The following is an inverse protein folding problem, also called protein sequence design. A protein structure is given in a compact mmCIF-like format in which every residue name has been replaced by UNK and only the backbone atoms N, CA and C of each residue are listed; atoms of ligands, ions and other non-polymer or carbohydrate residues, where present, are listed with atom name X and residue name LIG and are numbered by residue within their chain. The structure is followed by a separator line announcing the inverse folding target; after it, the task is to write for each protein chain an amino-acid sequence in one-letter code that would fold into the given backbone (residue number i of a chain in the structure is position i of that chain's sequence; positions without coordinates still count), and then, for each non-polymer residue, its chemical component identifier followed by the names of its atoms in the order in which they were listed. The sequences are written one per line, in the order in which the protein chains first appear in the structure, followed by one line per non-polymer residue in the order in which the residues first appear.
data_IF_905803071940
#
_entry.id   IF_905803071940
#
_cell.length_a   1.000
_cell.length_b   1.000
_cell.length_c   1.000
_cell.angle_alpha   90.00
_cell.angle_beta   90.00
_cell.angle_gamma   90.00
#
_symmetry.space_group_name_H-M   'P 1'
#
loop_
_entity.id
_entity.type
_entity.pdbx_description
1 polymer ?
#
# COMPACT_ATOMS: atom_id res chain seq x y z
N UNK A 1 5.49 -19.18 -34.92
CA UNK A 1 4.42 -17.70 -34.97
C UNK A 1 3.03 -18.22 -35.41
N UNK A 2 2.53 -17.57 -34.74
CA UNK A 2 0.68 -18.14 -35.90
C UNK A 2 1.11 -17.26 -37.34
N UNK A 3 -0.05 -18.45 -38.04
CA UNK A 3 -0.25 -18.34 -39.14
C UNK A 3 -1.23 -16.95 -39.59
N UNK A 4 -1.10 -15.90 -40.76
CA UNK A 4 -1.92 -15.54 -41.24
C UNK A 4 -3.87 -15.84 -40.75
N UNK A 5 -4.46 -15.53 -40.52
CA UNK A 5 -5.81 -15.90 -39.76
C UNK A 5 -6.34 -16.43 -38.23
N UNK A 6 -4.58 -16.59 -37.45
CA UNK A 6 -4.50 -17.62 -36.30
C UNK A 6 -4.81 -16.03 -35.13
N UNK A 7 -5.53 -16.59 -34.24
CA UNK A 7 -5.60 -15.84 -32.86
C UNK A 7 -4.04 -15.90 -32.20
N UNK A 8 -3.47 -14.79 -32.09
CA UNK A 8 -2.32 -14.63 -31.31
C UNK A 8 -2.59 -13.90 -29.76
N UNK A 9 -1.57 -14.38 -28.77
CA UNK A 9 -1.76 -13.25 -27.93
C UNK A 9 -0.47 -12.94 -27.50
N UNK A 10 -0.44 -11.48 -27.44
CA UNK A 10 1.05 -10.88 -27.07
C UNK A 10 0.74 -10.11 -25.86
N UNK A 11 2.17 -10.69 -25.11
CA UNK A 11 2.55 -9.92 -23.89
C UNK A 11 3.44 -9.19 -23.91
N UNK A 12 3.25 -7.81 -24.04
CA UNK A 12 4.44 -6.64 -23.97
C UNK A 12 4.56 -6.48 -22.51
N UNK A 13 6.10 -6.60 -22.08
CA UNK A 13 6.20 -5.93 -20.69
C UNK A 13 6.44 -4.34 -20.88
N UNK A 14 5.92 -3.72 -20.26
CA UNK A 14 5.98 -2.02 -20.14
C UNK A 14 7.06 -2.04 -18.52
N UNK A 15 8.11 -1.32 -18.55
CA UNK A 15 8.60 -1.38 -17.08
C UNK A 15 8.21 0.55 -17.19
N UNK A 16 8.04 1.26 -16.03
CA UNK A 16 7.82 2.66 -15.66
C UNK A 16 8.99 2.85 -14.10
N UNK A 17 9.40 3.98 -14.42
CA UNK A 17 10.11 4.67 -13.41
C UNK A 17 8.63 5.22 -12.72
N UNK A 18 8.06 4.42 -11.25
CA UNK A 18 7.37 5.23 -10.43
C UNK A 18 7.99 4.96 -9.38
N UNK A 19 8.07 6.39 -8.65
CA UNK A 19 8.84 6.74 -7.05
C UNK A 19 7.53 6.64 -6.48
N UNK A 20 7.43 5.51 -5.16
CA UNK A 20 6.27 5.07 -4.56
C UNK A 20 7.01 3.87 -3.58
N UNK A 21 6.44 3.24 -2.04
CA UNK A 21 6.49 2.29 -1.10
C UNK A 21 5.18 0.86 -1.87
N UNK A 22 6.79 0.16 -1.70
CA UNK A 22 5.72 -0.88 -1.60
C UNK A 22 5.27 -1.65 -0.25
N UNK A 23 4.25 -2.02 0.05
CA UNK A 23 3.29 -2.36 0.85
C UNK A 23 2.41 -3.65 0.82
N UNK A 24 2.26 -4.70 1.93
CA UNK A 24 1.89 -5.72 1.93
C UNK A 24 0.10 -5.20 1.26
N UNK A 25 -0.42 -5.76 0.68
CA UNK A 25 -2.18 -5.47 0.08
C UNK A 25 -2.65 -5.56 1.77
N UNK A 26 -2.51 -6.48 2.93
CA UNK A 26 -3.15 -6.34 3.93
C UNK A 26 -3.12 -5.18 4.90
N UNK A 27 -2.13 -4.43 4.61
CA UNK A 27 -1.87 -3.17 5.17
C UNK A 27 -2.48 -2.55 4.30
N UNK A 28 -3.50 -2.26 3.55
CA UNK A 28 -4.44 -1.41 3.14
C UNK A 28 -5.66 -1.13 4.14
N UNK A 29 -6.51 -0.34 4.21
CA UNK A 29 -7.14 -0.30 4.72
C UNK A 29 -8.52 0.81 3.93
N UNK A 30 -9.72 0.86 4.59
CA UNK A 30 -10.42 1.93 3.68
C UNK A 30 -10.46 3.45 4.04
N UNK A 31 -10.13 4.16 3.05
CA UNK A 31 -9.60 5.79 3.58
C UNK A 31 -11.38 6.31 3.81
N UNK A 32 -11.12 7.95 3.79
CA UNK A 32 -11.73 8.93 3.31
C UNK A 32 -12.31 9.48 2.28
N UNK A 33 -13.53 9.21 2.16
CA UNK A 33 -13.88 9.91 0.63
C UNK A 33 -13.41 8.01 -0.47
N UNK A 34 -13.13 7.32 -0.26
CA UNK A 34 -13.03 6.21 -1.28
C UNK A 34 -11.37 5.99 -1.52
N UNK A 35 -10.96 6.83 -0.86
CA UNK A 35 -9.09 6.35 -0.71
C UNK A 35 -9.04 5.03 -0.43
N UNK A 36 -7.70 4.93 -0.69
CA UNK A 36 -6.44 4.00 0.42
C UNK A 36 -6.26 4.20 1.04
N UNK A 37 -5.94 4.00 2.68
CA UNK A 37 -5.02 4.31 3.87
C UNK A 37 -4.35 3.10 4.34
N UNK A 38 -3.18 3.70 4.89
CA UNK A 38 -2.76 2.70 5.78
C UNK A 38 -2.44 3.39 7.02
N UNK A 39 -1.85 2.75 8.20
CA UNK A 39 -1.57 3.12 9.27
C UNK A 39 0.00 3.11 9.37
N UNK A 40 0.34 4.38 10.36
CA UNK A 40 2.21 4.35 10.17
C UNK A 40 2.30 3.70 12.11
N UNK A 41 3.16 3.33 12.57
CA UNK A 41 3.91 3.64 14.04
C UNK A 41 4.31 5.12 14.47
N UNK A 42 3.36 5.65 15.00
CA UNK A 42 4.49 7.16 15.54
C UNK A 42 4.38 6.43 17.18
N UNK A 43 5.82 7.42 17.27
CA UNK A 43 6.21 7.54 18.73
C UNK A 43 5.26 7.79 19.86
N UNK A 44 4.83 7.95 20.72
CA UNK A 44 4.20 8.67 21.86
C UNK A 44 4.68 9.02 23.18
N UNK A 45 5.65 10.01 23.42
CA UNK A 45 6.47 9.63 24.60
C UNK A 45 7.60 8.14 24.39
N UNK A 46 6.60 6.71 25.80
CA UNK A 46 7.59 6.16 25.89
C UNK A 46 6.02 4.91 25.33
N UNK A 47 5.41 5.40 24.68
CA UNK A 47 4.54 4.62 23.93
C UNK A 47 4.36 4.59 22.19
N UNK A 48 3.71 3.53 22.01
CA UNK A 48 3.14 3.99 20.42
C UNK A 48 2.06 4.26 19.96
N UNK A 49 1.79 4.71 18.91
CA UNK A 49 0.35 5.05 18.14
C UNK A 49 0.33 4.89 16.83
N UNK A 50 -0.66 4.22 16.34
CA UNK A 50 -0.71 4.13 15.02
C UNK A 50 -1.64 5.67 14.56
N UNK A 51 -1.33 5.81 13.03
CA UNK A 51 -1.57 7.14 12.46
C UNK A 51 -1.97 6.56 11.54
N UNK A 52 -3.56 7.25 11.28
CA UNK A 52 -3.91 7.05 9.47
C UNK A 52 -3.35 7.95 8.57
N UNK A 53 -2.92 7.27 7.48
CA UNK A 53 -1.91 7.85 6.48
C UNK A 53 -2.83 7.44 4.42
N UNK A 54 -3.46 8.82 4.16
CA UNK A 54 -3.71 8.41 3.25
C UNK A 54 -2.54 8.24 1.90
N UNK A 55 -3.18 7.42 1.51
CA UNK A 55 -2.38 6.52 0.19
C UNK A 55 -2.93 6.47 -1.02
N UNK A 56 -2.54 6.57 -2.27
CA UNK A 56 -2.68 6.07 -3.60
C UNK A 56 -2.66 5.03 -3.98
N UNK A 57 -3.08 3.98 -4.44
CA UNK A 57 -2.39 2.55 -4.95
C UNK A 57 -2.04 2.56 -6.82
N UNK A 58 -0.87 2.83 -7.05
CA UNK A 58 -0.19 3.06 -8.55
C UNK A 58 -0.18 1.48 -9.11
N UNK A 59 0.00 0.62 -8.31
CA UNK A 59 0.13 -0.84 -9.08
C UNK A 59 0.01 -1.66 -7.88
N UNK A 60 -0.06 -3.19 -8.66
CA UNK A 60 -0.93 -4.67 -7.93
C UNK A 60 -0.02 -5.32 -8.27
N UNK A 61 0.82 -5.94 -7.63
CA UNK A 61 1.26 -6.84 -8.16
C UNK A 61 1.60 -8.26 -7.15
N UNK A 62 0.61 -9.06 -7.04
CA UNK A 62 0.41 -10.43 -6.20
C UNK A 62 -0.29 -10.12 -5.02
N UNK A 63 0.78 -10.00 -3.66
CA UNK A 63 0.18 -10.35 -2.54
C UNK A 63 0.67 -8.31 -2.03
N UNK A 64 1.35 -7.48 -3.03
CA UNK A 64 1.81 -6.25 -2.71
C UNK A 64 1.49 -5.36 -3.43
N UNK A 65 1.23 -3.89 -3.12
CA UNK A 65 1.25 -2.63 -3.55
C UNK A 65 2.04 -1.69 -3.63
N UNK A 66 2.18 -1.19 -5.00
CA UNK A 66 3.09 0.05 -4.78
C UNK A 66 1.96 0.95 -4.36
N UNK A 67 2.44 1.73 -3.38
CA UNK A 67 1.37 3.48 -2.98
C UNK A 67 2.45 4.43 -3.07
N UNK A 68 1.51 5.73 -2.96
CA UNK A 68 2.22 7.16 -2.65
C UNK A 68 1.73 7.81 -1.74
N UNK A 69 1.82 8.57 -0.97
CA UNK A 69 1.03 9.66 -0.40
C UNK A 69 1.64 9.94 0.81
N UNK A 70 0.92 10.43 1.83
CA UNK A 70 1.08 10.60 3.37
C UNK A 70 1.99 9.87 4.18
N UNK A 71 3.26 9.32 3.45
CA UNK A 71 3.83 8.37 3.76
C UNK A 71 5.44 8.56 3.73
N UNK A 72 6.44 8.83 4.29
CA UNK A 72 7.63 9.00 4.20
C UNK A 72 8.73 7.50 4.49
N UNK A 73 9.85 7.64 3.59
CA UNK A 73 10.85 7.15 4.34
C UNK A 73 11.32 6.94 5.56
N UNK A 74 11.52 5.60 6.05
CA UNK A 74 11.61 5.37 7.21
C UNK A 74 9.93 5.10 8.18
N UNK A 75 9.39 5.53 7.92
CA UNK A 75 7.99 5.11 9.26
C UNK A 75 7.93 3.69 8.78
N UNK A 76 7.30 2.82 9.96
CA UNK A 76 7.28 1.83 10.46
C UNK A 76 5.52 1.59 10.25
N UNK A 77 4.87 1.03 9.02
CA UNK A 77 3.74 0.67 8.79
C UNK A 77 3.16 -0.57 9.08
N UNK A 78 1.67 -0.75 9.61
CA UNK A 78 1.16 -1.99 9.78
C UNK A 78 1.39 -2.59 8.74
N UNK A 79 1.69 -3.89 8.66
CA UNK A 79 1.61 -5.04 7.75
C UNK A 79 0.08 -5.79 7.26
N UNK A 80 -0.28 -5.66 8.85
CA UNK A 80 -1.81 -6.96 8.98
C UNK A 80 -2.40 -6.56 10.10
N UNK A 81 -3.77 -6.79 10.02
CA UNK A 81 -4.61 -6.37 11.09
C UNK A 81 -5.41 -5.19 11.10
N UNK A 82 -5.41 -4.43 9.86
CA UNK A 82 -5.65 -2.95 9.69
C UNK A 82 -7.35 -2.64 10.44
N UNK A 83 -8.48 -3.73 10.08
CA UNK A 83 -9.54 -3.96 10.15
C UNK A 83 -9.91 -3.44 11.69
N UNK A 84 -8.85 -3.52 12.98
CA UNK A 84 -8.69 -3.59 14.25
C UNK A 84 -8.25 -2.46 14.82
N UNK A 85 -7.96 -1.58 13.87
CA UNK A 85 -7.47 -0.10 13.72
C UNK A 85 -7.87 0.76 14.03
N UNK A 86 -8.03 2.16 14.95
CA UNK A 86 -8.66 3.19 14.64
C UNK A 86 -7.66 4.32 14.78
N UNK A 87 -7.79 5.11 13.98
CA UNK A 87 -6.08 6.43 14.41
C UNK A 87 -6.65 6.86 15.54
N UNK A 88 -5.08 7.06 15.94
CA UNK A 88 -4.92 7.69 17.18
C UNK A 88 -4.79 6.23 18.38
N UNK A 89 -4.76 5.14 18.41
CA UNK A 89 -4.77 4.19 18.86
C UNK A 89 -3.57 3.54 19.75
N UNK A 90 -3.67 3.23 20.49
CA UNK A 90 -2.19 2.84 21.52
C UNK A 90 -1.63 1.48 21.04
N UNK A 91 -0.77 1.64 20.66
CA UNK A 91 0.25 0.08 20.24
C UNK A 91 1.00 -0.37 21.30
N UNK A 92 1.48 -1.72 21.24
CA UNK A 92 2.65 -2.18 21.70
C UNK A 92 3.42 -2.90 20.26
N UNK A 93 4.52 -3.08 20.02
CA UNK A 93 5.78 -3.28 18.74
C UNK A 93 5.96 -4.48 19.63
#
# INVERSE_FOLDING_TARGET
MPKSGEIARLKVSQTEQIQGFWLPTTALSRGERGLWSCFVIARDGDAYRVEKRDVEVLHTEGDRVLVRGTISANEEVVSSGTQRLVNGQMVTK
#
